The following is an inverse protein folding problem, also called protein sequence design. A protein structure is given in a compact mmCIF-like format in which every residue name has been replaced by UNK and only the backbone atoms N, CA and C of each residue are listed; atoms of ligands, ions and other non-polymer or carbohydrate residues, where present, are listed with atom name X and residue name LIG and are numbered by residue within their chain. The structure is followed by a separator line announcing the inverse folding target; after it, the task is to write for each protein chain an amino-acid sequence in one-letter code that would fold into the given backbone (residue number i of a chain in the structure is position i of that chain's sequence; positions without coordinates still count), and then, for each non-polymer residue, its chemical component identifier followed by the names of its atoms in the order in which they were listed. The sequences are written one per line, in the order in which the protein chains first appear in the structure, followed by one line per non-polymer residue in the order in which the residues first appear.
data_IF_144744738825
#
_entry.id   IF_144744738825
#
_cell.length_a   1.000
_cell.length_b   1.000
_cell.length_c   1.000
_cell.angle_alpha   90.00
_cell.angle_beta   90.00
_cell.angle_gamma   90.00
#
_symmetry.space_group_name_H-M   'P 1'
#
loop_
_entity.id
_entity.type
_entity.pdbx_description
1 polymer ?
#
# COMPACT_ATOMS: atom_id res chain seq x y z
N UNK A 1 -27.11 -8.09 -12.09
CA UNK A 1 -25.45 -8.66 -12.35
C UNK A 1 -24.63 -8.02 -11.63
N UNK A 2 -23.29 -8.63 -11.24
CA UNK A 2 -22.34 -7.85 -10.98
C UNK A 2 -21.73 -7.37 -12.05
N UNK A 3 -21.06 -6.23 -11.46
CA UNK A 3 -20.94 -5.44 -12.83
C UNK A 3 -19.30 -5.89 -13.13
N UNK A 4 -19.16 -5.85 -14.67
CA UNK A 4 -17.86 -6.06 -15.10
C UNK A 4 -16.66 -5.27 -14.63
N UNK A 5 -15.54 -5.84 -14.15
CA UNK A 5 -14.50 -5.56 -13.51
C UNK A 5 -13.72 -4.60 -14.98
N UNK A 6 -13.78 -4.60 -16.35
CA UNK A 6 -13.76 -3.76 -17.00
C UNK A 6 -14.55 -2.89 -17.29
N UNK A 7 -15.82 -2.94 -17.03
CA UNK A 7 -16.16 -1.69 -16.57
C UNK A 7 -16.12 -0.59 -15.42
N UNK A 8 -16.19 -1.11 -14.43
CA UNK A 8 -15.46 -0.52 -13.22
C UNK A 8 -14.51 -0.15 -13.38
N UNK A 9 -13.25 -0.56 -13.72
CA UNK A 9 -11.99 0.36 -14.36
C UNK A 9 -12.08 0.87 -15.32
N UNK A 10 -13.12 1.41 -16.18
CA UNK A 10 -13.01 2.77 -17.40
C UNK A 10 -13.70 3.59 -16.12
N UNK A 11 -14.84 3.23 -15.54
CA UNK A 11 -15.40 4.17 -14.15
C UNK A 11 -14.43 4.78 -13.58
N UNK A 12 -13.73 4.12 -12.94
CA UNK A 12 -12.67 4.63 -11.83
C UNK A 12 -11.27 5.65 -12.56
N UNK A 13 -10.98 4.73 -13.81
CA UNK A 13 -10.16 5.53 -14.91
C UNK A 13 -10.24 6.93 -14.93
N UNK A 14 -12.04 7.26 -15.81
CA UNK A 14 -12.37 8.49 -16.39
C UNK A 14 -12.54 9.89 -14.57
N UNK A 15 -12.90 8.68 -13.63
CA UNK A 15 -13.21 9.53 -12.14
C UNK A 15 -11.80 10.30 -12.27
N UNK A 16 -10.94 9.36 -11.80
CA UNK A 16 -9.77 9.70 -11.37
C UNK A 16 -8.56 10.93 -12.26
N UNK A 17 -8.53 10.77 -13.60
CA UNK A 17 -8.52 11.77 -14.59
C UNK A 17 -9.57 12.40 -14.60
N UNK A 18 -10.65 12.83 -14.36
CA UNK A 18 -11.40 13.63 -14.05
C UNK A 18 -10.99 14.84 -13.12
N UNK A 19 -10.15 14.21 -11.62
CA UNK A 19 -10.09 14.94 -10.92
C UNK A 19 -8.47 14.70 -10.54
N UNK A 20 -7.55 14.99 -11.76
CA UNK A 20 -6.65 14.82 -11.29
C UNK A 20 -5.47 15.65 -10.62
N UNK A 21 -6.49 16.93 -11.27
CA UNK A 21 -6.02 18.42 -10.40
C UNK A 21 -5.92 18.38 -8.87
N UNK A 22 -6.77 17.36 -8.32
CA UNK A 22 -6.54 17.29 -6.66
C UNK A 22 -6.24 16.44 -6.14
N UNK A 23 -5.47 15.51 -7.04
CA UNK A 23 -4.76 14.31 -6.17
C UNK A 23 -3.15 14.15 -6.84
N UNK A 24 -3.17 14.63 -8.03
CA UNK A 24 -1.61 14.57 -8.91
C UNK A 24 -0.66 15.80 -8.54
N UNK A 25 -0.43 15.91 -6.96
CA UNK A 25 0.37 16.93 -7.00
C UNK A 25 1.10 17.18 -5.89
N UNK A 26 2.24 17.50 -5.33
CA UNK A 26 2.92 17.50 -4.22
C UNK A 26 2.82 18.38 -3.25
N UNK A 27 2.27 17.80 -2.26
CA UNK A 27 1.51 19.31 -1.33
C UNK A 27 2.93 20.47 -0.58
N UNK A 28 4.01 19.60 -0.52
CA UNK A 28 5.14 20.15 -0.15
C UNK A 28 5.79 21.08 -1.19
N UNK A 29 5.37 20.83 -2.36
CA UNK A 29 5.55 22.17 -3.09
C UNK A 29 5.05 23.41 -3.17
N UNK A 30 3.77 23.39 -2.59
CA UNK A 30 2.92 24.81 -2.94
C UNK A 30 2.94 25.07 -1.62
N UNK A 31 3.24 26.45 -1.74
CA UNK A 31 3.24 27.59 -0.60
C UNK A 31 1.27 28.10 -0.06
N UNK A 32 0.47 27.99 -1.09
CA UNK A 32 -0.48 28.52 -0.56
C UNK A 32 -1.91 27.10 -1.00
N UNK A 33 -3.19 27.43 -0.89
CA UNK A 33 -4.17 25.80 -1.55
C UNK A 33 -4.11 26.63 -2.75
N UNK A 34 -3.95 25.24 -3.82
CA UNK A 34 -3.81 25.11 -5.15
C UNK A 34 -5.38 25.81 -6.24
N UNK A 35 -6.16 25.53 -5.03
CA UNK A 35 -8.18 26.14 -4.66
C UNK A 35 -8.34 27.10 -4.13
N UNK A 36 -7.49 27.53 -3.74
CA UNK A 36 -7.76 29.25 -2.66
C UNK A 36 -9.09 29.83 -3.08
N UNK A 37 -9.46 30.34 -4.52
CA UNK A 37 -10.41 31.24 -4.74
C UNK A 37 -11.90 30.16 -4.90
N UNK A 38 -11.94 28.81 -4.54
CA UNK A 38 -13.21 28.16 -5.15
C UNK A 38 -13.79 28.01 -3.72
N UNK A 39 -14.60 27.12 -3.42
CA UNK A 39 -15.92 27.07 -2.55
C UNK A 39 -15.11 26.30 -1.91
N UNK A 40 -14.71 25.10 -2.52
CA UNK A 40 -13.62 24.13 -1.49
C UNK A 40 -12.78 24.35 -1.23
N UNK A 41 -11.78 25.71 -1.34
CA UNK A 41 -10.63 26.24 -0.89
C UNK A 41 -11.10 27.21 0.27
N UNK A 42 -12.01 27.92 0.11
CA UNK A 42 -12.38 28.76 1.54
C UNK A 42 -13.54 28.18 2.17
N UNK A 43 -13.79 26.99 2.08
CA UNK A 43 -14.33 25.73 3.08
C UNK A 43 -13.02 25.28 3.84
N UNK A 44 -11.83 24.49 3.24
CA UNK A 44 -10.81 24.59 3.68
C UNK A 44 -10.22 25.23 4.47
N UNK A 45 -10.38 26.39 4.33
CA UNK A 45 -9.53 27.54 5.38
C UNK A 45 -10.38 27.94 6.67
N UNK A 46 -11.82 27.44 6.62
CA UNK A 46 -12.50 27.31 7.87
C UNK A 46 -12.79 26.43 8.41
N UNK A 47 -11.91 24.76 7.95
CA UNK A 47 -11.70 23.74 9.14
C UNK A 47 -10.47 24.16 10.16
N UNK A 48 -11.33 23.57 11.23
CA UNK A 48 -10.26 24.01 12.87
C UNK A 48 -8.95 23.03 13.00
N UNK A 49 -8.14 23.07 13.81
CA UNK A 49 -7.25 21.74 13.44
C UNK A 49 -7.70 20.43 14.16
N UNK A 50 -9.04 20.49 15.31
CA UNK A 50 -9.62 19.24 15.59
C UNK A 50 -10.33 18.74 14.77
N UNK A 51 -10.74 19.08 13.67
CA UNK A 51 -11.85 18.29 12.88
C UNK A 51 -10.76 17.69 11.54
N UNK A 52 -9.48 18.95 11.23
CA UNK A 52 -8.58 18.04 10.41
C UNK A 52 -8.04 16.80 11.62
N UNK A 53 -8.00 16.41 12.52
CA UNK A 53 -7.67 15.17 12.97
C UNK A 53 -8.45 14.16 12.73
N UNK A 54 -9.90 14.84 12.70
CA UNK A 54 -10.89 13.71 12.59
C UNK A 54 -11.26 13.19 11.45
N UNK A 55 -10.89 14.15 10.03
CA UNK A 55 -10.74 13.99 8.69
C UNK A 55 -10.03 13.46 8.20
N UNK A 56 -8.72 13.18 8.90
CA UNK A 56 -7.49 12.28 8.60
C UNK A 56 -7.86 10.86 8.49
N UNK A 57 -8.04 10.74 10.17
CA UNK A 57 -8.43 9.41 10.60
C UNK A 57 -9.52 8.64 10.07
N UNK A 58 -11.14 9.47 10.08
CA UNK A 58 -12.51 8.43 9.33
C UNK A 58 -12.28 8.36 7.91
N UNK A 59 -12.06 7.87 7.47
CA UNK A 59 -12.22 8.21 6.01
C UNK A 59 -13.17 7.65 5.02
N UNK A 60 -14.86 7.39 6.19
CA UNK A 60 -16.08 7.20 5.77
C UNK A 60 -16.48 8.47 6.09
N UNK A 61 -15.67 8.94 7.43
CA UNK A 61 -16.90 10.92 7.86
C UNK A 61 -15.99 11.75 6.72
N UNK A 62 -15.06 11.49 6.35
CA UNK A 62 -13.97 12.40 5.30
C UNK A 62 -14.70 12.35 3.83
N UNK A 63 -15.11 11.17 3.36
CA UNK A 63 -15.75 11.04 2.32
C UNK A 63 -17.01 11.74 2.12
N UNK A 64 -17.59 11.39 3.33
CA UNK A 64 -19.43 12.32 3.53
C UNK A 64 -19.06 13.68 3.85
N UNK A 65 -17.76 13.80 3.93
CA UNK A 65 -18.17 15.71 4.27
C UNK A 65 -17.59 16.37 3.09
N UNK A 66 -17.06 15.91 2.44
CA UNK A 66 -16.36 16.42 1.19
C UNK A 66 -16.85 15.88 -0.39
N UNK A 67 -18.52 15.59 0.41
CA UNK A 67 -19.51 14.90 -0.99
C UNK A 67 -20.21 16.03 -1.39
N UNK A 68 -20.17 17.48 -1.43
CA UNK A 68 -20.48 18.49 -1.93
C UNK A 68 -19.71 18.54 -3.28
N UNK A 69 -18.27 18.93 -2.83
CA UNK A 69 -17.76 18.94 -3.82
C UNK A 69 -17.09 17.95 -4.97
N UNK A 70 -17.02 16.58 -4.28
CA UNK A 70 -16.92 15.60 -5.28
C UNK A 70 -17.87 14.18 -5.29
N UNK A 71 -19.76 14.65 -5.51
CA UNK A 71 -20.48 13.58 -5.30
C UNK A 71 -20.03 12.48 -5.94
N UNK A 72 -19.48 12.08 -6.95
CA UNK A 72 -18.98 11.06 -7.95
C UNK A 72 -18.50 9.94 -7.01
N UNK A 73 -17.58 10.60 -6.11
CA UNK A 73 -16.27 9.24 -5.22
C UNK A 73 -17.39 8.50 -4.23
N UNK A 74 -18.94 8.92 -4.25
CA UNK A 74 -20.03 8.05 -3.56
C UNK A 74 -20.21 7.23 -4.41
N UNK A 75 -20.07 6.90 -5.31
CA UNK A 75 -20.90 6.36 -6.74
C UNK A 75 -20.15 4.64 -6.65
N UNK A 76 -18.48 5.22 -6.26
CA UNK A 76 -17.32 3.45 -5.84
C UNK A 76 -17.57 3.53 -4.38
N UNK A 77 -18.27 2.24 -4.30
CA UNK A 77 -17.60 1.36 -2.85
C UNK A 77 -16.87 0.47 -2.68
N UNK A 78 -15.69 0.00 -2.14
CA UNK A 78 -14.89 -0.79 -1.57
C UNK A 78 -15.38 -1.52 -2.21
N UNK A 79 -14.78 -2.75 -2.85
CA UNK A 79 -15.22 -3.95 -2.93
C UNK A 79 -15.97 -4.74 -1.69
N UNK A 80 -17.12 -5.85 -1.48
CA UNK A 80 -17.51 -6.24 -0.94
C UNK A 80 -16.78 -6.87 0.44
N UNK A 81 -17.10 -6.45 1.33
CA UNK A 81 -16.18 -7.26 2.53
C UNK A 81 -16.90 -8.68 2.30
N UNK A 82 -16.55 -9.67 2.30
CA UNK A 82 -16.66 -11.29 3.04
C UNK A 82 -17.10 -11.76 4.24
N UNK A 83 -18.53 -11.62 4.57
CA UNK A 83 -18.39 -12.30 6.01
C UNK A 83 -19.01 -13.46 5.87
N UNK A 84 -17.80 -13.99 5.74
CA UNK A 84 -18.66 -15.57 5.70
C UNK A 84 -18.49 -15.80 7.34
N UNK A 85 -19.71 -16.71 7.40
CA UNK A 85 -19.86 -16.82 9.33
C UNK A 85 -18.57 -17.98 9.44
N UNK A 86 -17.79 -17.56 10.32
CA UNK A 86 -16.73 -18.56 10.88
C UNK A 86 -17.29 -19.60 11.39
N UNK A 87 -17.49 -21.05 11.02
CA UNK A 87 -18.31 -22.08 11.54
C UNK A 87 -17.69 -22.53 12.31
N UNK A 88 -16.08 -22.54 11.75
CA UNK A 88 -15.17 -23.51 12.69
C UNK A 88 -13.79 -22.87 13.15
N UNK A 89 -13.52 -22.12 14.52
CA UNK A 89 -12.66 -21.79 15.57
C UNK A 89 -12.23 -22.98 16.19
N UNK A 90 -12.01 -23.88 15.60
CA UNK A 90 -11.32 -24.83 16.26
C UNK A 90 -9.77 -23.55 16.77
N UNK A 91 -9.58 -23.10 18.37
CA UNK A 91 -8.74 -22.40 18.67
C UNK A 91 -6.93 -22.92 17.99
N UNK A 92 -6.02 -22.58 17.46
CA UNK A 92 -4.81 -22.47 16.90
C UNK A 92 -4.45 -22.73 18.55
N UNK A 93 -3.45 -23.91 18.40
CA UNK A 93 -2.85 -24.21 19.73
C UNK A 93 -1.71 -23.26 20.46
N UNK A 94 -1.93 -22.23 21.66
CA UNK A 94 -0.96 -21.59 21.76
C UNK A 94 0.77 -21.34 21.89
N UNK A 95 1.15 -22.59 21.59
CA UNK A 95 2.37 -23.01 21.11
C UNK A 95 2.63 -22.50 19.73
N UNK A 96 1.85 -22.59 18.74
CA UNK A 96 1.32 -22.37 17.57
C UNK A 96 1.71 -21.02 17.10
N UNK A 97 1.10 -20.13 17.78
CA UNK A 97 0.80 -18.53 17.60
C UNK A 97 1.81 -17.49 18.11
N UNK A 98 2.38 -18.53 19.42
CA UNK A 98 3.46 -17.89 19.93
C UNK A 98 4.45 -16.51 19.25
N UNK A 99 4.73 -16.78 18.24
CA UNK A 99 6.04 -16.35 17.51
C UNK A 99 5.28 -15.16 16.59
N UNK A 100 4.05 -15.07 16.64
CA UNK A 100 2.94 -14.27 15.79
C UNK A 100 2.49 -13.27 16.17
N UNK A 101 3.07 -11.98 15.78
CA UNK A 101 2.22 -10.99 16.82
C UNK A 101 0.47 -10.78 15.95
N UNK A 102 0.09 -10.98 17.04
CA UNK A 102 -1.72 -10.76 16.94
C UNK A 102 -2.04 -10.54 15.99
N UNK A 103 -1.80 -9.07 15.76
CA UNK A 103 -2.84 -8.42 14.08
C UNK A 103 -1.97 -9.70 13.02
N UNK A 104 -0.61 -9.84 12.89
CA UNK A 104 -0.10 -10.79 11.74
C UNK A 104 -0.87 -12.10 11.68
N UNK A 105 -1.47 -13.01 12.71
CA UNK A 105 -1.67 -14.11 13.05
C UNK A 105 -3.46 -13.88 12.85
N UNK A 106 -4.07 -12.59 12.86
CA UNK A 106 -5.17 -12.38 12.67
C UNK A 106 -5.57 -12.30 11.25
N UNK A 107 -4.29 -11.07 10.31
CA UNK A 107 -4.02 -10.95 8.99
C UNK A 107 -4.62 -12.35 8.63
N UNK A 108 -3.37 -12.91 8.88
CA UNK A 108 -3.02 -14.70 8.07
C UNK A 108 -4.32 -15.58 7.85
N UNK A 109 -5.18 -15.50 9.20
CA UNK A 109 -6.06 -16.56 9.38
C UNK A 109 -7.36 -15.87 8.52
N UNK A 110 -8.06 -14.57 8.36
CA UNK A 110 -8.87 -14.38 7.38
C UNK A 110 -7.92 -13.94 6.12
N UNK A 111 -6.99 -13.88 5.64
CA UNK A 111 -6.80 -14.02 4.56
C UNK A 111 -6.73 -15.71 3.90
N UNK A 112 -6.40 -16.60 4.64
CA UNK A 112 -6.22 -18.48 4.51
C UNK A 112 -8.11 -18.59 4.82
N UNK A 113 -9.12 -17.87 5.37
CA UNK A 113 -10.31 -18.37 5.14
C UNK A 113 -10.90 -17.78 4.16
N UNK A 114 -10.49 -16.91 3.39
CA UNK A 114 -10.60 -16.25 2.24
C UNK A 114 -10.33 -16.53 1.32
N UNK A 115 -9.25 -17.64 1.12
CA UNK A 115 -8.70 -18.18 -0.29
C UNK A 115 -9.25 -18.95 -0.84
N UNK A 116 -8.92 -19.20 -1.92
CA UNK A 116 -9.83 -20.46 -2.70
C UNK A 116 -9.49 -21.41 -2.29
N UNK A 117 -10.35 -22.54 -1.73
CA UNK A 117 -9.81 -23.94 -0.94
C UNK A 117 -10.18 -25.02 -2.44
N UNK A 118 -9.20 -26.08 -1.76
CA UNK A 118 -8.12 -26.63 -2.75
C UNK A 118 -7.06 -27.88 -1.79
N UNK A 119 -6.99 -28.31 -2.61
CA UNK A 119 -6.16 -29.63 -2.17
C UNK A 119 -4.91 -29.51 -3.05
N UNK A 120 -4.78 -28.73 -3.69
CA UNK A 120 -3.65 -28.22 -4.43
C UNK A 120 -2.20 -28.26 -3.39
N UNK A 121 -0.90 -28.39 -3.90
CA UNK A 121 0.44 -28.14 -3.37
C UNK A 121 0.01 -26.29 -3.32
N UNK A 122 0.50 -25.86 -2.40
CA UNK A 122 0.95 -24.48 -2.13
C UNK A 122 2.29 -23.98 -2.52
N UNK A 123 2.37 -23.15 -2.56
CA UNK A 123 3.69 -21.98 -3.51
C UNK A 123 3.47 -20.70 -2.75
N UNK A 124 4.03 -20.54 -1.51
CA UNK A 124 4.14 -19.40 -0.85
C UNK A 124 5.35 -18.03 -1.43
N UNK A 125 5.09 -17.32 -2.20
CA UNK A 125 5.71 -16.48 -2.49
C UNK A 125 5.89 -14.96 -1.35
N UNK A 126 7.24 -14.71 -1.51
CA UNK A 126 7.82 -13.82 -0.14
C UNK A 126 7.63 -14.16 1.19
N UNK A 127 7.63 -15.57 1.10
CA UNK A 127 7.41 -16.16 2.68
C UNK A 127 7.53 -15.16 3.64
N UNK A 128 8.97 -14.34 3.67
CA UNK A 128 9.60 -14.22 5.12
C UNK A 128 10.03 -15.21 6.12
N UNK A 129 9.74 -15.31 7.18
CA UNK A 129 9.65 -16.78 7.93
C UNK A 129 8.48 -17.56 7.91
N UNK A 130 7.88 -17.39 6.91
CA UNK A 130 6.80 -18.30 6.30
C UNK A 130 5.24 -19.42 7.08
N UNK A 131 5.06 -17.89 8.14
CA UNK A 131 4.15 -17.82 8.89
C UNK A 131 2.90 -18.66 8.33
N UNK A 132 2.32 -17.64 6.85
CA UNK A 132 1.13 -18.15 6.40
C UNK A 132 1.14 -19.19 5.76
N UNK A 133 2.59 -19.60 5.39
CA UNK A 133 2.74 -21.17 4.97
C UNK A 133 2.26 -22.46 5.91
N UNK A 134 3.19 -22.04 6.93
CA UNK A 134 3.02 -22.70 8.13
C UNK A 134 1.51 -22.73 8.72
N UNK A 135 0.60 -22.04 8.72
CA UNK A 135 -0.39 -21.63 8.87
C UNK A 135 -1.37 -22.63 8.00
N UNK A 136 -1.52 -22.50 6.50
CA UNK A 136 -1.87 -23.48 5.84
C UNK A 136 -1.95 -24.98 6.01
N UNK A 137 0.06 -25.54 6.06
CA UNK A 137 0.30 -26.49 6.30
C UNK A 137 -0.70 -27.07 7.73
N UNK A 138 -0.74 -26.31 8.72
CA UNK A 138 -1.11 -26.81 9.86
C UNK A 138 -2.85 -27.52 9.60
N UNK A 139 -3.34 -26.51 9.13
CA UNK A 139 -4.72 -25.99 9.19
C UNK A 139 -5.54 -26.70 7.98
N UNK A 140 -4.70 -26.99 6.71
CA UNK A 140 -5.66 -27.39 5.76
C UNK A 140 -4.40 -28.54 5.42
N UNK A 141 -3.67 -29.10 6.12
CA UNK A 141 -2.90 -29.87 6.08
C UNK A 141 -2.12 -30.42 4.40
N UNK A 142 -1.59 -29.10 3.96
CA UNK A 142 -1.32 -29.19 2.28
C UNK A 142 0.30 -28.97 2.70
N UNK A 143 0.84 -29.45 1.35
CA UNK A 143 2.41 -29.36 1.30
C UNK A 143 2.24 -28.01 0.70
N UNK A 144 3.48 -27.54 1.32
CA UNK A 144 3.77 -25.99 0.83
C UNK A 144 5.32 -25.86 0.47
N UNK A 145 5.89 -25.21 0.17
CA UNK A 145 6.95 -24.32 -0.71
C UNK A 145 7.18 -22.67 -0.03
N UNK A 146 7.68 -22.50 0.44
CA UNK A 146 8.07 -21.57 0.62
C UNK A 146 9.22 -20.40 -0.04
N UNK A 147 8.75 -19.54 -0.79
CA UNK A 147 10.31 -19.09 -1.70
C UNK A 147 10.15 -17.62 -0.71
N UNK A 148 11.77 -17.57 -0.53
CA UNK A 148 12.31 -16.26 0.08
C UNK A 148 14.07 -15.70 -0.29
N UNK A 149 13.99 -14.73 0.03
CA UNK A 149 15.63 -13.96 -0.86
C UNK A 149 16.30 -14.09 0.44
N UNK A 150 16.27 -13.98 1.55
CA UNK A 150 17.07 -13.98 2.81
C UNK A 150 17.39 -15.58 3.20
N UNK A 151 19.02 -15.71 3.21
CA UNK A 151 18.94 -17.32 3.67
C UNK A 151 19.16 -17.25 5.21
N UNK A 152 18.83 -16.52 6.32
CA UNK A 152 18.26 -16.56 7.51
C UNK A 152 17.11 -16.64 7.78
N UNK A 153 16.09 -15.97 7.22
CA UNK A 153 14.82 -16.38 7.10
C UNK A 153 14.27 -17.86 6.61
N UNK A 154 15.07 -18.20 5.70
CA UNK A 154 14.52 -19.50 5.37
C UNK A 154 14.98 -20.68 5.98
N UNK A 155 16.40 -20.37 6.70
CA UNK A 155 17.54 -21.64 7.59
C UNK A 155 16.06 -21.24 8.82
N UNK A 156 15.26 -20.42 9.25
CA UNK A 156 14.54 -20.33 10.53
C UNK A 156 13.17 -20.78 10.39
N UNK A 157 12.85 -20.92 8.92
CA UNK A 157 11.22 -20.86 8.87
C UNK A 157 11.04 -22.65 8.75
N UNK A 158 12.64 -23.24 8.10
CA UNK A 158 12.63 -24.76 7.61
C UNK A 158 12.94 -25.47 9.30
N UNK A 159 13.56 -24.32 10.62
CA UNK A 159 13.77 -24.88 11.31
C UNK A 159 12.47 -25.45 12.26
N UNK A 160 11.81 -24.04 12.12
CA UNK A 160 10.17 -24.26 12.83
C UNK A 160 9.35 -24.84 12.28
N UNK A 161 9.16 -25.47 10.54
CA UNK A 161 8.50 -26.14 10.24
C UNK A 161 8.60 -27.76 10.70
N UNK A 162 10.33 -28.12 10.77
CA UNK A 162 10.69 -29.34 11.14
C UNK A 162 10.42 -29.72 12.25
N UNK A 163 10.38 -28.75 13.25
CA UNK A 163 10.16 -29.18 15.11
C UNK A 163 8.75 -29.26 15.25
N UNK A 164 7.48 -28.94 14.35
CA UNK A 164 6.30 -28.72 14.56
C UNK A 164 6.08 -29.68 13.74
N UNK A 165 6.80 -30.84 12.68
CA UNK A 165 6.51 -31.70 11.66
C UNK A 165 5.59 -31.61 10.95
N UNK A 166 5.71 -30.27 9.91
CA UNK A 166 4.69 -29.79 9.48
C UNK A 166 5.32 -30.15 7.18
N UNK A 167 4.52 -30.19 6.82
CA UNK A 167 5.44 -30.43 5.16
C UNK A 167 5.07 -29.06 4.79
N UNK A 168 5.94 -28.27 5.29
CA UNK A 168 7.12 -26.91 4.85
C UNK A 168 8.14 -27.15 4.51
N UNK A 169 8.24 -26.41 2.62
CA UNK A 169 10.13 -26.77 2.40
C UNK A 169 10.81 -25.36 2.05
N UNK A 170 11.48 -24.90 2.47
CA UNK A 170 11.89 -23.44 2.31
C UNK A 170 13.21 -23.49 1.12
N UNK A 171 12.97 -22.39 0.00
CA UNK A 171 13.83 -22.27 -0.93
C UNK A 171 14.18 -21.03 -0.90
N UNK A 172 15.47 -20.62 -1.00
CA UNK A 172 16.39 -19.48 -1.52
C UNK A 172 16.50 -19.19 -2.51
N UNK A 173 15.30 -17.81 -2.76
CA UNK A 173 15.20 -17.56 -4.31
C UNK A 173 15.05 -16.16 -4.39
N UNK A 174 15.59 -15.62 -5.26
CA UNK A 174 15.20 -13.95 -5.68
C UNK A 174 14.11 -14.28 -6.97
N UNK A 175 12.99 -13.69 -6.19
CA UNK A 175 11.84 -14.30 -7.20
C UNK A 175 11.82 -12.72 -8.06
N UNK A 176 12.55 -11.95 -8.15
CA UNK A 176 12.63 -11.50 -9.00
C UNK A 176 13.77 -11.21 -10.83
N UNK A 177 14.35 -13.00 -10.21
CA UNK A 177 15.37 -13.87 -11.23
C UNK A 177 14.46 -13.74 -12.60
N UNK A 178 15.26 -14.54 -13.71
CA UNK A 178 14.78 -15.19 -14.55
C UNK A 178 14.66 -16.77 -13.93
N UNK A 179 15.76 -17.01 -12.99
CA UNK A 179 15.66 -18.62 -12.50
C UNK A 179 13.95 -19.15 -11.26
N UNK A 180 13.46 -18.00 -11.04
CA UNK A 180 11.70 -18.24 -10.00
C UNK A 180 11.06 -18.62 -11.36
N UNK A 181 11.06 -19.16 -12.15
CA UNK A 181 10.60 -19.25 -13.01
C UNK A 181 10.27 -20.70 -12.94
N UNK A 182 11.51 -21.75 -12.64
CA UNK A 182 11.50 -22.99 -12.51
C UNK A 182 10.37 -23.56 -10.98
N UNK A 183 9.77 -22.58 -10.12
CA UNK A 183 9.10 -22.99 -8.91
C UNK A 183 7.86 -22.80 -9.29
N UNK A 184 7.42 -22.51 -10.37
CA UNK A 184 6.20 -22.29 -10.74
C UNK A 184 5.42 -23.72 -11.88
N UNK A 185 4.41 -24.27 -11.51
CA UNK A 185 3.92 -25.37 -12.39
C UNK A 185 2.32 -24.87 -12.50
N UNK A 186 1.60 -26.04 -13.26
CA UNK A 186 -0.05 -25.63 -13.63
C UNK A 186 -0.84 -26.37 -12.39
N UNK A 187 -0.22 -27.36 -12.05
CA UNK A 187 -1.52 -28.27 -10.30
C UNK A 187 -0.51 -27.98 -9.48
N UNK A 188 -0.95 -25.75 -8.47
CA UNK A 188 -0.43 -26.01 -7.83
C UNK A 188 -1.15 -24.66 -7.37
N UNK A 189 -1.59 -24.24 -6.48
CA UNK A 189 -2.21 -22.79 -5.71
C UNK A 189 -0.67 -21.35 -5.05
N UNK A 190 -0.59 -20.69 -5.35
CA UNK A 190 0.06 -19.77 -4.84
C UNK A 190 -0.59 -18.51 -4.69
N UNK A 191 0.09 -18.42 -3.22
CA UNK A 191 -0.30 -17.60 -1.88
C UNK A 191 0.64 -16.55 -1.72
N UNK A 192 0.17 -15.01 -2.13
CA UNK A 192 1.47 -13.80 -1.50
C UNK A 192 0.47 -12.72 -0.55
N UNK A 193 0.64 -12.56 0.66
CA UNK A 193 -0.18 -11.58 0.99
C UNK A 193 1.01 -10.86 1.57
N UNK A 194 1.97 -10.44 1.30
CA UNK A 194 2.84 -9.38 1.18
C UNK A 194 4.37 -9.35 0.39
N UNK A 195 3.24 -9.82 -1.21
CA UNK A 195 4.32 -9.32 -2.74
C UNK A 195 4.71 -7.84 -2.57
N UNK A 196 5.36 -6.93 -2.31
CA UNK A 196 5.43 -5.59 -2.41
C UNK A 196 6.02 -5.14 -3.94
N UNK A 197 4.93 -4.17 -4.74
CA UNK A 197 5.41 -3.59 -5.81
C UNK A 197 6.05 -4.64 -6.96
N UNK A 198 6.84 -4.48 -7.54
CA UNK A 198 7.73 -5.40 -8.65
C UNK A 198 7.51 -7.16 -8.42
N UNK A 199 7.30 -7.60 -6.77
CA UNK A 199 7.50 -8.73 -6.60
C UNK A 199 6.03 -9.49 -6.65
N UNK A 200 4.97 -8.51 -6.52
CA UNK A 200 3.96 -9.21 -7.37
C UNK A 200 3.54 -8.97 -8.65
N UNK A 201 3.66 -8.60 -9.27
CA UNK A 201 4.30 -8.08 -11.05
C UNK A 201 4.43 -9.28 -11.27
N UNK A 202 6.02 -9.56 -10.94
CA UNK A 202 6.45 -10.92 -11.41
C UNK A 202 5.98 -11.77 -11.43
N UNK A 203 5.44 -12.34 -10.18
CA UNK A 203 4.27 -13.43 -9.92
C UNK A 203 3.01 -13.47 -10.72
N UNK A 204 2.54 -12.24 -11.30
CA UNK A 204 1.64 -12.72 -12.32
C UNK A 204 1.59 -12.86 -13.88
N UNK A 205 3.00 -12.76 -13.61
CA UNK A 205 3.55 -12.65 -15.17
C UNK A 205 4.12 -14.14 -15.68
N UNK A 206 4.62 -14.43 -14.41
CA UNK A 206 5.08 -15.75 -13.97
C UNK A 206 4.26 -17.18 -13.80
N UNK A 207 2.96 -16.93 -13.52
CA UNK A 207 2.19 -17.85 -12.66
C UNK A 207 1.36 -17.56 -13.58
N UNK A 208 0.92 -16.93 -15.00
CA UNK A 208 -0.19 -16.93 -15.79
C UNK A 208 0.46 -17.47 -17.32
N UNK A 209 2.19 -17.49 -17.36
CA UNK A 209 3.13 -18.23 -18.48
C UNK A 209 3.03 -19.84 -18.13
N UNK A 210 3.19 -20.02 -16.92
CA UNK A 210 2.80 -21.43 -15.94
C UNK A 210 2.22 -21.91 -16.65
N UNK A 211 0.87 -21.44 -16.34
CA UNK A 211 -0.51 -21.34 -16.46
C UNK A 211 -0.94 -22.17 -15.35
N UNK A 212 -0.42 -21.46 -13.94
CA UNK A 212 -0.57 -22.05 -12.37
C UNK A 212 -1.85 -21.93 -12.43
N UNK A 213 -2.89 -23.01 -11.97
CA UNK A 213 -4.11 -23.10 -11.15
C UNK A 213 -4.79 -22.63 -10.59
N UNK A 214 -4.27 -21.92 -9.65
CA UNK A 214 -5.36 -20.91 -9.03
C UNK A 214 -3.96 -19.98 -8.13
N UNK A 215 -4.57 -18.68 -7.78
CA UNK A 215 -3.89 -17.71 -7.34
C UNK A 215 -4.79 -16.74 -5.99
N UNK A 216 -4.09 -16.75 -5.12
CA UNK A 216 -4.46 -15.82 -4.44
C UNK A 216 -3.44 -14.92 -3.58
N UNK A 217 -3.65 -13.75 -3.99
CA UNK A 217 -3.01 -12.26 -4.15
C UNK A 217 -3.40 -11.23 -3.33
N UNK A 218 -3.22 -11.00 -2.56
CA UNK A 218 -2.99 -9.27 -1.71
C UNK A 218 -1.75 -8.47 -2.13
N UNK A 219 -2.18 -7.63 -3.74
CA UNK A 219 -0.71 -6.28 -4.11
C UNK A 219 -0.99 -5.67 -2.52
N UNK A 220 0.42 -5.13 -2.55
CA UNK A 220 0.51 -3.75 -1.54
C UNK A 220 1.74 -3.10 -2.12
N UNK A 221 2.19 -1.87 -1.75
CA UNK A 221 3.14 -1.32 -1.36
C UNK A 221 3.43 -0.84 -3.41
N UNK A 222 2.58 -0.05 -3.79
CA UNK A 222 2.31 -0.60 -5.63
C UNK A 222 3.34 0.72 -6.29
N UNK A 223 4.25 1.46 -5.57
CA UNK A 223 5.20 2.56 -5.28
C UNK A 223 7.09 1.85 -5.74
N UNK A 224 7.18 0.96 -5.15
CA UNK A 224 8.18 -0.29 -4.77
C UNK A 224 8.64 -1.02 -5.50
N UNK A 225 8.58 -0.10 -7.60
CA UNK A 225 8.97 -0.61 -8.60
C UNK A 225 10.12 -0.51 -8.71
N UNK A 226 10.64 -0.75 -9.68
CA UNK A 226 12.27 -0.48 -10.21
C UNK A 226 11.82 0.45 -11.49
N UNK A 227 10.82 0.48 -12.43
CA UNK A 227 10.62 1.66 -13.41
C UNK A 227 10.31 3.35 -12.55
N UNK A 228 11.20 4.60 -12.74
CA UNK A 228 10.09 5.59 -12.68
C UNK A 228 8.92 5.26 -12.68
N UNK A 229 8.37 5.02 -13.85
CA UNK A 229 6.88 5.08 -14.05
C UNK A 229 6.04 3.54 -13.80
N UNK A 230 4.38 3.88 -13.52
CA UNK A 230 3.73 2.18 -13.50
C UNK A 230 4.05 1.97 -14.73
N UNK A 231 3.89 0.69 -14.60
CA UNK A 231 3.96 -0.39 -16.28
C UNK A 231 2.69 -0.85 -16.46
N UNK A 232 1.38 -0.59 -17.06
CA UNK A 232 0.28 -1.17 -16.63
C UNK A 232 0.31 -2.33 -17.24
N UNK A 233 -0.50 -3.72 -16.80
CA UNK A 233 -0.23 -5.06 -17.20
C UNK A 233 -1.58 -5.41 -18.11
N UNK A 234 -2.38 -4.88 -18.05
CA UNK A 234 -3.99 -4.85 -18.55
C UNK A 234 -3.90 -4.09 -20.33
N UNK A 235 -4.46 -4.65 -21.08
CA UNK A 235 -4.83 -3.74 -21.88
C UNK A 235 -5.44 -2.76 -22.27
N UNK A 236 -6.60 -2.82 -20.99
CA UNK A 236 -7.36 -1.22 -20.73
C UNK A 236 -6.52 -0.33 -20.01
N UNK A 237 -5.88 -0.73 -19.01
CA UNK A 237 -4.75 0.12 -18.32
C UNK A 237 -3.71 0.82 -19.48
N UNK A 238 -3.10 -0.14 -20.31
CA UNK A 238 -2.41 0.40 -20.84
C UNK A 238 -2.96 1.78 -22.17
N UNK A 239 -4.04 1.69 -22.28
CA UNK A 239 -5.04 2.79 -22.90
C UNK A 239 -5.53 3.68 -22.26
N UNK A 240 -5.34 3.57 -20.72
CA UNK A 240 -6.20 4.47 -19.73
C UNK A 240 -5.94 5.71 -20.41
N UNK A 241 -6.91 6.65 -19.92
CA UNK A 241 -6.80 8.29 -19.72
C UNK A 241 -6.18 8.86 -18.99
N UNK A 242 -6.51 7.89 -17.66
CA UNK A 242 -5.19 8.60 -16.87
C UNK A 242 -4.01 8.63 -16.64
N UNK A 243 -3.51 8.53 -17.62
CA UNK A 243 -1.93 7.97 -18.31
C UNK A 243 -1.01 7.03 -17.22
N UNK A 244 0.50 6.99 -17.64
CA UNK A 244 1.02 6.58 -16.47
C UNK A 244 1.62 7.40 -15.47
N UNK A 245 1.24 6.39 -14.43
CA UNK A 245 1.57 6.81 -12.66
C UNK A 245 2.98 6.86 -12.38
N UNK A 246 3.57 7.91 -11.50
CA UNK A 246 5.29 7.91 -11.16
C UNK A 246 5.19 7.28 -9.73
N UNK A 247 6.04 6.85 -8.94
CA UNK A 247 6.21 6.59 -7.72
C UNK A 247 5.77 7.04 -6.81
N UNK A 248 5.39 8.49 -6.67
CA UNK A 248 5.06 9.28 -5.31
C UNK A 248 3.27 9.74 -6.15
N UNK A 249 2.92 9.12 -7.05
CA UNK A 249 1.51 8.81 -7.26
C UNK A 249 1.06 7.49 -6.65
N UNK A 250 2.27 6.59 -6.84
CA UNK A 250 1.77 5.54 -6.42
C UNK A 250 1.73 5.38 -4.51
N UNK A 251 2.70 5.73 -4.30
CA UNK A 251 2.21 6.35 -2.86
C UNK A 251 1.23 6.49 -2.02
N UNK A 252 0.67 7.60 -2.92
CA UNK A 252 -0.68 8.26 -2.74
C UNK A 252 -1.74 7.17 -1.95
N UNK A 253 -1.46 5.86 -3.08
CA UNK A 253 -2.56 4.61 -3.11
C UNK A 253 -1.92 4.33 -1.41
N UNK A 254 -0.97 4.02 -1.18
CA UNK A 254 -0.55 3.02 -0.12
C UNK A 254 -0.53 3.97 1.60
N UNK A 255 -0.77 5.14 1.45
CA UNK A 255 -0.45 6.48 2.29
C UNK A 255 -1.66 6.88 4.07
N UNK A 256 -2.54 5.25 3.76
CA UNK A 256 -2.79 5.39 4.85
C UNK A 256 -2.68 4.79 6.36
N UNK A 257 -3.04 4.97 6.98
CA UNK A 257 -2.31 5.14 8.58
C UNK A 257 -3.21 4.70 9.59
N UNK A 258 -3.64 3.65 9.95
CA UNK A 258 -5.13 2.72 10.81
C UNK A 258 -4.31 2.34 11.79
N UNK A 259 -2.56 1.62 11.55
CA UNK A 259 -1.82 1.23 12.50
C UNK A 259 -0.85 1.65 13.40
N UNK A 260 -0.16 2.53 12.94
CA UNK A 260 0.66 3.66 13.71
C UNK A 260 0.13 3.40 15.24
N UNK A 261 0.93 3.59 16.31
CA UNK A 261 0.93 3.77 17.72
C UNK A 261 1.26 5.33 17.61
N UNK A 262 0.62 5.85 19.00
CA UNK A 262 0.75 6.95 19.40
C UNK A 262 2.39 7.74 18.97
N UNK A 263 3.45 7.25 19.38
CA UNK A 263 4.76 7.80 19.32
C UNK A 263 5.10 7.81 17.83
N UNK A 264 4.74 6.39 17.15
CA UNK A 264 5.20 6.61 15.63
C UNK A 264 4.46 7.89 14.87
N UNK A 265 2.49 8.20 15.40
CA UNK A 265 2.33 9.10 14.78
C UNK A 265 3.14 10.89 15.34
N UNK A 266 3.59 10.85 16.64
CA UNK A 266 3.82 12.34 16.99
C UNK A 266 5.34 12.45 16.34
N UNK A 267 5.96 11.28 16.00
CA UNK A 267 7.42 11.13 15.58
C UNK A 267 7.09 11.96 14.21
N UNK A 268 6.06 11.47 13.42
CA UNK A 268 5.71 11.78 11.82
C UNK A 268 5.42 13.04 11.71
N UNK A 269 4.91 13.48 12.51
CA UNK A 269 3.83 14.99 13.01
C UNK A 269 5.62 15.55 12.82
N UNK A 270 5.85 15.66 13.69
CA UNK A 270 7.81 16.23 13.67
C UNK A 270 8.47 16.12 13.01
N UNK A 271 8.84 15.08 12.36
CA UNK A 271 9.45 15.32 10.73
C UNK A 271 8.89 15.91 9.58
N UNK A 272 7.45 15.83 9.44
CA UNK A 272 6.75 16.63 8.68
C UNK A 272 7.29 18.59 8.70
N UNK A 273 6.81 18.80 10.15
CA UNK A 273 6.73 20.27 10.74
C UNK A 273 8.33 20.26 10.60
N UNK A 274 9.42 19.63 10.80
CA UNK A 274 10.70 19.90 10.35
C UNK A 274 10.93 20.41 8.90
N UNK A 275 10.85 19.10 8.78
CA UNK A 275 11.00 19.53 7.06
C UNK A 275 10.59 20.73 6.13
N UNK A 276 9.20 21.19 6.35
CA UNK A 276 8.49 22.20 6.29
C UNK A 276 9.21 23.27 6.78
N UNK A 277 9.73 23.62 8.00
CA UNK A 277 10.05 24.44 8.64
C UNK A 277 11.46 24.42 8.17
N UNK A 278 12.52 23.68 7.93
CA UNK A 278 13.74 23.59 7.28
C UNK A 278 13.71 24.16 5.62
N UNK A 279 12.16 24.02 4.70
CA UNK A 279 12.10 24.70 3.58
C UNK A 279 11.98 25.57 3.92
N UNK A 280 11.44 26.47 4.50
CA UNK A 280 10.89 28.28 4.78
C UNK A 280 12.41 28.62 5.08
N UNK A 281 13.18 28.12 5.95
CA UNK A 281 14.52 28.52 6.09
C UNK A 281 15.40 28.88 4.81
N UNK A 282 15.72 27.68 3.57
CA UNK A 282 16.41 27.29 3.17
C UNK A 282 16.00 28.11 1.70
N UNK A 283 14.81 28.63 1.73
CA UNK A 283 13.84 29.44 0.80
C UNK A 283 14.56 31.17 0.68
N UNK A 284 13.49 31.18 1.98
CA UNK A 284 14.60 32.43 2.30
C UNK A 284 15.67 33.05 2.35
N UNK A 285 16.62 32.40 3.01
CA UNK A 285 18.19 32.79 3.04
C UNK A 285 19.23 32.24 1.80
N UNK A 286 18.06 31.47 0.72
CA UNK A 286 19.17 31.31 -0.32
C UNK A 286 18.39 31.85 -2.02
N UNK A 287 17.51 33.18 -1.30
CA UNK A 287 16.70 33.42 -2.21
C UNK A 287 15.75 32.65 -3.63
N UNK A 288 15.41 31.34 -2.80
CA UNK A 288 14.60 30.51 -3.85
C UNK A 288 13.20 30.35 -3.68
N UNK A 289 12.70 29.94 -4.63
CA UNK A 289 11.30 29.53 -4.11
C UNK A 289 11.01 27.88 -4.82
N UNK A 290 12.34 27.22 -5.34
CA UNK A 290 11.59 25.98 -5.70
C UNK A 290 12.26 24.54 -4.56
N UNK A 291 10.63 23.85 -4.37
CA UNK A 291 10.79 22.56 -3.29
C UNK A 291 11.79 21.94 -3.45
N UNK A 292 12.85 21.92 -2.91
CA UNK A 292 14.11 20.59 -2.60
C UNK A 292 14.08 19.48 -1.74
N UNK A 293 13.79 17.85 -2.38
CA UNK A 293 13.71 17.24 -1.31
C UNK A 293 14.88 16.79 -0.59
N UNK A 294 14.64 16.37 0.64
CA UNK A 294 16.13 15.70 1.72
C UNK A 294 15.83 14.59 1.25
N UNK A 295 16.92 13.57 1.42
CA UNK A 295 16.88 12.19 1.72
C UNK A 295 16.26 11.59 2.85
N UNK A 296 15.74 10.31 2.73
CA UNK A 296 15.34 9.82 3.84
C UNK A 296 16.04 9.61 4.98
N UNK A 297 16.06 9.43 6.36
CA UNK A 297 16.82 9.96 7.47
C UNK A 297 16.28 9.12 8.69
N UNK A 298 17.27 8.59 9.69
CA UNK A 298 16.83 8.00 10.57
C UNK A 298 15.80 8.95 11.57
N UNK A 299 14.76 8.36 12.31
CA UNK A 299 13.44 8.79 13.09
C UNK A 299 14.49 9.41 14.42
N UNK A 300 15.80 9.60 14.82
CA UNK A 300 16.11 10.05 16.08
C UNK A 300 16.66 11.25 15.96
N UNK A 301 17.22 11.66 14.89
CA UNK A 301 16.72 13.47 14.03
C UNK A 301 15.48 13.75 14.52
N UNK A 302 14.18 13.47 14.74
CA UNK A 302 12.94 13.82 15.10
C UNK A 302 12.72 13.62 16.55
N UNK A 303 14.04 13.46 17.62
CA UNK A 303 13.85 13.03 18.73
C UNK A 303 14.47 14.19 19.61
N UNK A 304 15.43 15.18 18.70
CA UNK A 304 16.24 15.84 19.26
C UNK A 304 15.26 17.46 19.08
N UNK A 305 16.69 18.44 18.75
CA UNK A 305 16.25 20.04 18.36
C UNK A 305 16.11 20.08 17.43
N UNK A 306 15.50 21.14 16.41
CA UNK A 306 15.43 21.41 14.86
C UNK A 306 16.52 21.83 14.56
N UNK A 307 17.16 22.80 15.44
CA UNK A 307 18.21 23.22 14.45
C UNK A 307 19.64 22.43 14.28
N UNK A 308 19.50 21.11 15.34
CA UNK A 308 20.28 20.17 14.53
C UNK A 308 19.76 19.44 13.29
N UNK A 309 18.48 19.16 13.41
CA UNK A 309 18.03 19.24 11.97
C UNK A 309 18.48 19.47 11.22
N UNK A 310 17.91 20.95 11.15
CA UNK A 310 18.43 21.87 10.31
C UNK A 310 20.01 21.88 9.03
N UNK A 311 21.00 21.72 10.28
CA UNK A 311 22.13 21.64 10.40
C UNK A 311 22.44 20.85 9.07
N UNK A 312 21.78 19.18 9.73
CA UNK A 312 22.05 18.13 8.94
C UNK A 312 21.23 18.17 7.60
N UNK A 313 20.22 18.74 7.21
CA UNK A 313 19.62 18.81 5.89
C UNK A 313 20.26 20.44 5.20
N UNK A 314 21.13 20.90 6.02
CA UNK A 314 21.74 22.47 4.80
C UNK A 314 22.78 21.40 4.51
N UNK A 315 23.78 20.49 5.19
CA UNK A 315 24.63 19.74 5.16
C UNK A 315 24.15 18.80 3.65
N UNK A 316 22.85 18.48 3.21
CA UNK A 316 22.46 17.74 2.26
C UNK A 316 22.65 18.53 1.39
N UNK A 317 21.98 19.92 1.65
CA UNK A 317 21.61 20.89 0.48
C UNK A 317 23.17 21.71 -0.02
N UNK A 318 24.27 21.49 0.57
CA UNK A 318 25.42 21.51 0.52
C UNK A 318 25.76 23.63 0.73
N UNK A 319 24.85 23.45 1.64
CA UNK A 319 24.92 24.97 2.37
C UNK A 319 25.30 25.34 3.73
N UNK A 320 25.71 26.56 4.58
CA UNK A 320 25.56 26.91 5.82
C UNK A 320 24.72 27.69 6.04
N UNK A 321 23.79 27.24 7.16
CA UNK A 321 23.20 28.44 8.08
C UNK A 321 23.68 29.80 8.92
N UNK A 322 23.18 30.87 8.45
CA UNK A 322 23.85 32.00 9.72
C UNK A 322 23.72 31.41 11.28
N UNK A 323 24.40 31.90 11.69
CA UNK A 323 24.88 31.60 13.38
C UNK A 323 23.73 32.15 14.25
N UNK A 324 23.15 33.57 13.69
CA UNK A 324 21.84 34.37 14.02
C UNK A 324 20.63 33.62 13.32
N UNK A 325 20.40 32.54 13.13
CA UNK A 325 19.12 32.24 12.62
C UNK A 325 18.12 32.27 14.05
N UNK A 326 17.21 33.07 13.49
CA UNK A 326 15.88 33.29 14.24
C UNK A 326 15.03 31.56 14.16
N UNK A 327 15.76 30.50 15.10
CA UNK A 327 15.05 29.23 15.21
C UNK A 327 13.44 29.21 15.52
N UNK A 328 12.91 29.50 16.05
CA UNK A 328 11.22 29.71 16.44
C UNK A 328 10.73 30.41 15.66
N UNK A 329 11.41 31.11 14.58
CA UNK A 329 10.29 31.86 13.26
C UNK A 329 10.32 30.89 12.53
N UNK A 330 11.33 30.37 12.25
CA UNK A 330 10.99 29.23 11.42
C UNK A 330 10.38 28.03 11.62
N UNK A 331 10.38 27.68 12.34
CA UNK A 331 9.70 26.67 12.98
C UNK A 331 7.49 27.18 13.44
N UNK A 332 7.70 28.54 13.63
CA UNK A 332 6.55 28.98 13.08
C UNK A 332 5.73 29.21 11.84
N UNK A 333 6.69 29.63 10.89
CA UNK A 333 6.64 29.23 9.33
C UNK A 333 6.17 27.96 8.91
N UNK A 334 7.07 27.08 9.21
CA UNK A 334 6.45 25.72 9.42
C UNK A 334 5.56 25.04 9.64
N UNK A 335 5.10 25.47 11.03
CA UNK A 335 3.66 24.78 11.51
C UNK A 335 2.64 25.69 10.75
N UNK A 336 2.83 26.82 9.88
CA UNK A 336 1.54 27.55 9.36
C UNK A 336 1.34 26.78 7.74
N UNK A 337 2.72 26.14 7.06
CA UNK A 337 2.65 25.40 6.05
C UNK A 337 2.42 23.83 6.58
N UNK A 338 2.53 23.50 7.70
CA UNK A 338 1.51 22.03 7.94
C UNK A 338 0.20 22.27 7.66
N UNK A 339 0.44 22.86 8.31
CA UNK A 339 -1.34 23.00 8.74
C UNK A 339 -1.91 22.96 7.32
N UNK A 340 -1.80 24.14 6.32
CA UNK A 340 -1.67 24.19 4.81
C UNK A 340 -1.87 22.63 3.99
N UNK A 341 -0.40 21.72 4.36
CA UNK A 341 -0.14 20.33 3.86
C UNK A 341 -1.27 19.57 4.55
N UNK A 342 -1.46 19.74 5.80
CA UNK A 342 -2.88 18.84 6.17
C UNK A 342 -3.83 19.02 5.15
N UNK A 343 -4.35 20.41 4.99
CA UNK A 343 -5.82 20.59 4.24
C UNK A 343 -5.50 20.04 2.91
N UNK A 344 -4.65 20.48 2.76
CA UNK A 344 -4.43 19.65 1.03
C UNK A 344 -4.39 18.30 1.08
N UNK A 345 -3.98 17.69 2.32
CA UNK A 345 -4.17 16.32 2.08
C UNK A 345 -5.41 15.52 2.34
N UNK A 346 -6.18 16.42 3.01
CA UNK A 346 -7.91 16.00 3.41
C UNK A 346 -8.27 15.09 1.98
N UNK A 347 -8.14 16.43 1.02
CA UNK A 347 -8.31 16.20 -0.07
C UNK A 347 -7.59 15.20 -1.06
N UNK A 348 -6.36 15.06 -0.99
CA UNK A 348 -5.55 14.29 -1.92
C UNK A 348 -6.37 12.72 -1.09
N UNK A 349 -6.60 12.39 -0.39
CA UNK A 349 -6.64 11.36 0.33
C UNK A 349 -7.97 11.07 0.10
N UNK A 350 -8.92 11.49 -0.84
CA UNK A 350 -9.90 11.22 -0.83
C UNK A 350 -9.90 10.17 -1.89
N UNK A 351 -8.93 9.79 -2.56
CA UNK A 351 -8.46 9.18 -4.11
C UNK A 351 -7.64 8.00 -3.66
N UNK A 352 -7.19 8.14 -3.00
CA UNK A 352 -6.24 6.93 -2.11
C UNK A 352 -6.99 5.40 -2.57
N UNK A 353 -8.41 4.91 -1.56
CA UNK A 353 -8.82 3.91 -2.21
C UNK A 353 -9.27 3.88 -3.72
N UNK A 354 -9.27 4.78 -4.49
CA UNK A 354 -9.41 4.88 -5.63
C UNK A 354 -8.68 3.92 -6.49
N UNK A 355 -7.46 4.99 -6.60
CA UNK A 355 -6.09 4.82 -6.88
C UNK A 355 -5.79 3.31 -6.63
N UNK A 356 -5.95 2.94 -5.38
CA UNK A 356 -5.59 1.12 -4.94
C UNK A 356 -6.42 0.36 -5.85
N UNK A 357 -7.50 0.69 -5.92
CA UNK A 357 -8.66 0.11 -6.60
C UNK A 357 -8.15 -0.20 -8.57
N UNK A 358 -7.67 1.15 -8.85
CA UNK A 358 -7.36 1.35 -10.35
C UNK A 358 -6.20 0.12 -10.60
N UNK A 359 -5.36 0.01 -9.54
CA UNK A 359 -4.18 -0.40 -9.68
C UNK A 359 -4.57 -2.18 -9.19
N UNK A 360 -5.52 -2.65 -8.47
CA UNK A 360 -6.16 -3.63 -8.66
C UNK A 360 -6.63 -4.80 -9.13
N UNK A 361 -7.25 -3.69 -10.01
CA UNK A 361 -8.20 -3.84 -11.38
C UNK A 361 -7.60 -3.94 -12.82
N UNK A 362 -6.35 -3.23 -13.10
CA UNK A 362 -5.29 -3.49 -13.59
C UNK A 362 -4.91 -4.82 -13.69
N UNK A 363 -4.19 -5.40 -12.78
CA UNK A 363 -4.14 -6.73 -12.25
C UNK A 363 -5.02 -7.94 -12.25
N UNK A 364 -5.95 -7.86 -12.03
CA UNK A 364 -7.20 -8.40 -12.27
C UNK A 364 -7.60 -8.60 -13.47
N UNK A 365 -7.74 -7.72 -14.37
CA UNK A 365 -7.94 -7.06 -15.78
C UNK A 365 -6.92 -8.50 -16.56
N UNK A 366 -5.39 -7.81 -16.25
CA UNK A 366 -4.24 -8.68 -16.79
C UNK A 366 -4.69 -10.48 -16.94
N UNK A 367 -5.02 -10.96 -15.16
CA UNK A 367 -5.11 -12.41 -15.43
C UNK A 367 -6.27 -12.45 -16.08
N UNK A 368 -7.64 -11.48 -16.14
CA UNK A 368 -8.77 -12.29 -17.11
C UNK A 368 -8.16 -12.28 -18.67
N UNK A 369 -7.20 -11.27 -18.97
CA UNK A 369 -6.70 -11.74 -20.40
C UNK A 369 -5.75 -12.86 -20.67
N UNK A 370 -5.55 -13.58 -19.47
CA UNK A 370 -4.32 -14.38 -19.33
C UNK A 370 -5.58 -15.92 -19.60
N UNK A 371 -6.62 -15.56 -19.17
CA UNK A 371 -7.90 -16.86 -19.38
C UNK A 371 -7.87 -17.29 -18.20
N UNK A 372 -7.97 -16.63 -16.73
CA UNK A 372 -8.32 -16.62 -15.99
C UNK A 372 -9.90 -16.21 -15.46
N UNK A 373 -10.34 -17.06 -14.72
CA UNK A 373 -11.75 -16.44 -13.72
C UNK A 373 -11.20 -15.84 -12.64
N UNK A 374 -11.67 -14.46 -12.38
CA UNK A 374 -11.00 -13.63 -11.17
C UNK A 374 -12.04 -13.27 -10.43
N UNK A 375 -12.40 -13.20 -9.61
CA UNK A 375 -12.60 -12.12 -8.06
C UNK A 375 -11.93 -11.26 -7.48
N UNK A 376 -11.65 -10.06 -7.45
CA UNK A 376 -11.44 -9.43 -6.34
C UNK A 376 -12.25 -8.80 -5.18
N UNK A 377 -12.09 -9.19 -3.97
CA UNK A 377 -12.78 -8.90 -2.75
C UNK A 377 -11.77 -8.39 -1.45
N UNK A 378 -12.58 -7.58 -0.38
CA UNK A 378 -12.18 -7.21 1.09
C UNK A 378 -11.82 -8.60 1.73
N UNK A 379 -10.51 -9.26 1.97
CA UNK A 379 -10.57 -10.02 3.19
C UNK A 379 -10.68 -9.74 4.28
N UNK A 380 -10.38 -8.78 4.69
CA UNK A 380 -10.62 -8.54 6.14
C UNK A 380 -11.08 -6.86 6.67
N UNK A 381 -11.12 -6.61 7.61
CA UNK A 381 -11.22 -5.18 8.03
C UNK A 381 -10.21 -4.38 7.81
N UNK A 382 -10.30 -3.12 7.46
CA UNK A 382 -9.63 -2.25 7.30
C UNK A 382 -8.93 -1.33 7.85
N UNK A 383 -9.19 -1.69 9.60
CA UNK A 383 -8.54 -1.10 10.48
C UNK A 383 -7.64 -2.82 10.85
N UNK A 384 -7.66 -3.63 10.51
CA UNK A 384 -6.85 -4.58 10.14
C UNK A 384 -5.79 -4.43 9.10
N UNK A 385 -6.36 -3.88 8.36
CA UNK A 385 -4.69 -2.94 7.47
C UNK A 385 -5.51 -2.54 5.78
N UNK A 386 -5.26 -1.47 5.89
CA UNK A 386 -5.69 -0.90 5.06
C UNK A 386 -5.11 -1.19 2.57
N UNK A 387 -4.51 -2.54 2.99
CA UNK A 387 -4.45 -3.48 1.94
C UNK A 387 -5.31 -4.36 2.31
N UNK A 388 -6.24 -4.58 1.85
CA UNK A 388 -7.51 -5.44 2.29
C UNK A 388 -8.32 -5.97 1.04
N UNK A 389 -8.23 -5.27 -0.22
CA UNK A 389 -7.72 -6.33 -1.19
C UNK A 389 -7.57 -7.70 -1.85
N UNK A 390 -8.17 -8.86 -1.76
CA UNK A 390 -7.44 -9.68 -2.58
C UNK A 390 -8.22 -10.31 -3.71
N UNK A 391 -6.73 -10.44 -4.89
CA UNK A 391 -7.41 -11.23 -6.10
C UNK A 391 -6.93 -12.67 -5.97
N UNK A 392 -8.66 -13.16 -6.47
CA UNK A 392 -8.91 -15.11 -6.72
C UNK A 392 -8.85 -15.23 -7.86
N UNK A 393 -7.71 -15.75 -8.13
CA UNK A 393 -8.13 -16.01 -10.06
C UNK A 393 -7.63 -17.91 -10.03
N UNK A 394 -8.64 -18.34 -11.09
CA UNK A 394 -8.65 -19.87 -11.34
C UNK A 394 -8.56 -19.94 -12.81
N UNK A 395 -7.57 -20.72 -13.24
CA UNK A 395 -7.40 -20.99 -14.84
C UNK A 395 -7.91 -21.85 -14.98
N UNK A 396 -9.07 -21.22 -16.21
CA UNK A 396 -10.43 -22.40 -16.73
C UNK A 396 -9.53 -23.16 -17.66
N UNK A 397 -9.45 -24.99 -17.24
CA UNK A 397 -9.22 -25.82 -17.66
C UNK A 397 -10.01 -25.82 -19.49
N UNK A 398 -9.11 -25.52 -20.41
CA UNK A 398 -10.15 -25.89 -21.97
C UNK A 398 -10.09 -27.78 -21.78
N UNK A 399 -11.92 -27.67 -21.70
CA UNK A 399 -12.24 -29.19 -21.96
C UNK A 399 -12.10 -29.37 -23.21
N UNK A 400 -11.03 -30.12 -24.30
CA UNK A 400 -10.61 -30.51 -25.12
C UNK A 400 -11.39 -31.86 -25.67
#
# INVERSE_FOLDING_TARGET
MPQLLSEQFLQLDLLLSQYQQFWRFSPFHLTSLPWADTKLGQHLQQIEPVEIDRLDQDEVYRRSYFSEFFPELNQFSPFELTQEKVTDQTAVPFWFSRDIKGRKLEQIQTFALQMQQSDLPVLEWCAGKGHLGRWLSFRMQRKVTSLEWQPQLCSEGQQQAKKLKLPQGFIQADVLSEEASKHLNTEQQIVALHACGDLHIRLLQLASQAGTEQLDIVPCCYHLIASEQYQALSTLAQHSRLGQLNRDELKLAVQAQVTAGERVTRLRQTEVLWRLAYQELYQALQKVTDYRPLSSVPKHWFSGEFSAFAHWAAGQHQWQIPADTRWDYYLQLGQQRHLLVQKMQLVRSLFRPLLEQWLVLDRALFLQQQGYQVQVKQFCDYQLTPRNLLISACKLRQMY
#
